data_IF_596470765135
#
_entry.id   IF_596470765135
#
_cell.length_a   1.000
_cell.length_b   1.000
_cell.length_c   1.000
_cell.angle_alpha   90.00
_cell.angle_beta   90.00
_cell.angle_gamma   90.00
#
_symmetry.space_group_name_H-M   'P 1'
#
loop_
_entity.id
_entity.type
_entity.pdbx_description
1 polymer ?
#
# COMPACT_ATOMS: atom_id res chain seq x y z
N UNK A 1 -24.04 -6.66 -7.12
CA UNK A 1 -23.61 -7.33 -5.37
C UNK A 1 -22.15 -7.54 -5.80
N UNK A 2 -21.43 -8.71 -6.69
CA UNK A 2 -20.44 -8.79 -6.86
C UNK A 2 -19.28 -8.21 -6.91
N UNK A 3 -19.87 -7.03 -8.13
CA UNK A 3 -18.67 -5.77 -8.15
C UNK A 3 -18.55 -4.85 -7.44
N UNK A 4 -19.06 -4.49 -6.41
CA UNK A 4 -19.20 -3.82 -4.96
C UNK A 4 -18.49 -4.52 -4.05
N UNK A 5 -18.74 -5.66 -3.34
CA UNK A 5 -17.56 -6.91 -3.02
C UNK A 5 -16.17 -6.80 -2.89
N UNK A 6 -16.32 -6.50 -4.76
CA UNK A 6 -14.66 -7.13 -5.26
C UNK A 6 -13.85 -5.63 -4.74
N UNK A 7 -14.56 -4.34 -5.11
CA UNK A 7 -14.05 -3.17 -4.64
C UNK A 7 -13.85 -3.18 -3.32
N UNK A 8 -14.49 -3.40 -2.47
CA UNK A 8 -14.85 -3.34 -1.29
C UNK A 8 -13.26 -4.39 -0.64
N UNK A 9 -13.10 -5.44 -1.29
CA UNK A 9 -12.23 -6.18 -0.98
C UNK A 9 -10.43 -5.71 -1.38
N UNK A 10 -10.65 -4.91 -2.33
CA UNK A 10 -9.83 -3.95 -2.99
C UNK A 10 -9.34 -3.19 -2.05
N UNK A 11 -10.82 -2.76 -1.72
CA UNK A 11 -10.38 -1.04 -0.48
C UNK A 11 -9.39 -2.10 0.56
N UNK A 12 -10.06 -2.36 1.10
CA UNK A 12 -9.66 -3.11 2.68
C UNK A 12 -7.80 -3.53 2.60
N UNK A 13 -8.39 -4.61 1.50
CA UNK A 13 -7.00 -4.83 1.24
C UNK A 13 -5.69 -3.81 1.10
N UNK A 14 -6.23 -3.20 0.10
CA UNK A 14 -5.03 -2.20 0.15
C UNK A 14 -4.66 -1.26 1.10
N UNK A 15 -5.90 -0.95 2.00
CA UNK A 15 -5.56 0.06 3.24
C UNK A 15 -4.72 -0.43 3.90
N UNK A 16 -5.12 -1.89 4.51
CA UNK A 16 -4.28 -2.77 5.20
C UNK A 16 -2.90 -2.80 4.76
N UNK A 17 -2.42 -3.34 3.61
CA UNK A 17 -1.17 -3.10 2.77
C UNK A 17 -0.01 -1.61 3.24
N UNK A 18 -1.46 -0.41 2.75
CA UNK A 18 -0.36 0.57 2.90
C UNK A 18 0.09 0.77 4.43
N UNK A 19 -0.88 0.68 5.50
CA UNK A 19 -0.53 0.79 6.99
C UNK A 19 0.64 -0.77 7.14
N UNK A 20 1.06 -1.54 6.31
CA UNK A 20 2.03 -2.36 6.46
C UNK A 20 3.45 -1.43 6.15
N UNK A 21 2.88 -0.77 4.72
CA UNK A 21 4.27 -0.11 3.99
C UNK A 21 4.89 1.11 4.99
N UNK A 22 3.84 1.44 5.58
CA UNK A 22 4.30 2.74 6.62
C UNK A 22 5.23 1.93 8.09
N UNK A 23 4.41 0.88 8.78
CA UNK A 23 5.15 -0.16 9.33
C UNK A 23 6.48 -0.19 9.17
N UNK A 24 6.71 -0.89 7.75
CA UNK A 24 7.89 -1.27 7.39
C UNK A 24 8.90 -0.35 7.05
N UNK A 25 8.51 1.33 6.65
CA UNK A 25 9.14 2.40 6.72
C UNK A 25 9.50 2.81 8.07
N UNK A 26 8.61 2.98 9.17
CA UNK A 26 9.21 3.65 10.55
C UNK A 26 9.96 2.70 11.17
N UNK A 27 10.08 1.04 10.53
CA UNK A 27 11.07 0.49 11.68
C UNK A 27 12.24 0.10 11.02
N UNK A 28 13.38 -0.22 11.95
CA UNK A 28 14.99 -0.54 11.47
C UNK A 28 15.64 -1.91 11.52
N UNK A 29 14.58 -2.88 11.72
CA UNK A 29 14.87 -4.37 11.73
C UNK A 29 14.23 -4.98 10.36
N UNK A 30 15.45 -4.38 9.24
CA UNK A 30 15.25 -4.74 7.77
C UNK A 30 15.86 -6.05 7.51
N UNK A 31 17.34 -5.82 7.37
CA UNK A 31 18.27 -7.01 7.44
C UNK A 31 19.07 -7.16 8.76
N UNK A 32 19.09 -8.82 9.25
CA UNK A 32 20.15 -8.93 9.84
C UNK A 32 21.23 -9.78 9.01
N UNK A 33 22.67 -8.88 9.72
CA UNK A 33 23.88 -9.44 9.45
C UNK A 33 24.96 -9.93 10.13
N UNK A 34 26.00 -10.05 10.03
CA UNK A 34 27.29 -10.77 10.68
C UNK A 34 28.35 -10.63 10.17
N UNK A 35 29.03 -9.92 11.04
CA UNK A 35 30.76 -9.45 10.98
C UNK A 35 31.63 -10.25 10.35
N UNK A 36 31.88 -11.09 10.92
CA UNK A 36 32.22 -12.25 10.76
C UNK A 36 31.59 -13.98 10.02
N UNK A 37 32.70 -14.96 10.60
CA UNK A 37 31.53 -16.11 9.86
C UNK A 37 30.46 -16.89 10.34
N UNK A 38 29.65 -16.67 9.54
CA UNK A 38 27.96 -16.90 10.09
C UNK A 38 28.51 -18.33 11.42
N UNK A 39 29.22 -19.00 11.53
CA UNK A 39 29.35 -20.11 12.70
C UNK A 39 30.21 -19.32 13.92
N UNK A 40 31.08 -18.10 13.47
CA UNK A 40 31.47 -17.37 14.59
C UNK A 40 30.21 -16.38 15.36
N UNK A 41 29.41 -15.72 14.52
CA UNK A 41 28.76 -14.70 15.16
C UNK A 41 27.52 -15.34 15.69
N UNK A 42 27.21 -16.86 15.69
CA UNK A 42 26.12 -17.56 16.57
C UNK A 42 26.89 -17.95 17.59
N UNK A 43 28.52 -18.57 17.44
CA UNK A 43 28.94 -18.62 18.95
C UNK A 43 29.40 -17.40 19.80
N UNK A 44 29.43 -16.11 19.19
CA UNK A 44 29.85 -14.62 20.21
C UNK A 44 28.08 -14.16 20.37
N UNK A 45 27.19 -14.58 19.65
CA UNK A 45 25.90 -13.70 19.94
C UNK A 45 26.22 -12.58 19.58
N UNK A 46 26.51 -11.67 18.59
CA UNK A 46 27.07 -10.41 17.74
C UNK A 46 26.86 -10.47 16.39
N UNK A 47 25.38 -10.11 16.37
CA UNK A 47 24.36 -9.23 15.29
C UNK A 47 24.51 -8.31 15.33
N UNK A 48 24.28 -7.76 14.09
CA UNK A 48 23.75 -6.96 13.36
C UNK A 48 22.51 -6.51 12.51
N UNK A 49 21.91 -5.58 13.16
CA UNK A 49 20.59 -5.15 12.09
C UNK A 49 20.94 -4.01 11.74
N UNK A 50 20.33 -3.91 10.13
CA UNK A 50 20.84 -2.43 9.21
C UNK A 50 19.53 -2.04 8.89
N UNK A 51 19.14 -1.26 8.89
CA UNK A 51 18.07 -0.08 8.93
C UNK A 51 17.59 0.75 8.09
N UNK A 52 16.67 0.92 7.93
CA UNK A 52 16.31 2.50 7.38
C UNK A 52 16.79 3.22 7.84
N UNK A 53 17.07 4.19 9.33
CA UNK A 53 16.72 4.67 9.94
C UNK A 53 18.15 4.98 10.94
N UNK A 54 18.23 3.94 11.08
CA UNK A 54 19.11 3.65 12.47
C UNK A 54 19.47 1.82 12.14
N UNK A 55 20.86 1.71 12.25
CA UNK A 55 21.96 0.46 12.53
C UNK A 55 22.17 -0.01 14.00
N UNK A 56 21.69 -1.11 14.22
CA UNK A 56 21.68 -1.71 15.77
C UNK A 56 22.82 -3.16 15.67
N UNK A 57 23.32 -3.33 16.53
CA UNK A 57 24.20 -4.10 17.20
C UNK A 57 23.57 -4.82 18.45
N UNK A 58 23.87 -6.11 18.05
CA UNK A 58 22.93 -6.93 19.03
C UNK A 58 23.87 -7.61 19.96
N UNK A 59 24.56 -7.89 20.89
CA UNK A 59 25.59 -8.56 21.41
C UNK A 59 24.57 -9.04 22.82
N UNK A 60 25.17 -9.90 23.59
CA UNK A 60 25.08 -10.38 24.88
C UNK A 60 24.89 -9.21 26.13
N UNK A 61 24.02 -8.63 26.70
CA UNK A 61 23.48 -7.86 27.27
C UNK A 61 24.18 -6.37 26.67
N UNK A 62 23.99 -5.92 25.62
CA UNK A 62 24.27 -4.66 24.60
C UNK A 62 23.04 -5.10 23.49
N UNK A 63 22.26 -3.71 23.48
CA UNK A 63 21.55 -3.13 22.27
C UNK A 63 21.76 -1.83 22.15
N UNK A 64 22.66 -1.66 21.45
CA UNK A 64 23.24 0.34 21.23
C UNK A 64 22.89 0.22 19.37
N UNK A 65 21.93 1.13 18.81
CA UNK A 65 21.25 1.88 17.97
C UNK A 65 21.99 3.25 17.40
N UNK A 66 23.09 2.74 16.33
CA UNK A 66 23.53 4.12 15.92
C UNK A 66 22.43 4.82 14.86
N UNK A 67 21.94 5.96 14.83
CA UNK A 67 20.92 6.40 14.04
C UNK A 67 21.31 7.29 12.84
N UNK A 68 20.81 6.47 11.73
CA UNK A 68 21.79 7.35 10.71
C UNK A 68 21.36 8.56 10.11
N UNK A 69 22.14 9.79 10.23
CA UNK A 69 21.40 10.78 9.92
C UNK A 69 22.05 11.74 9.03
N UNK A 70 23.54 11.00 8.66
CA UNK A 70 24.66 12.03 7.69
C UNK A 70 24.22 11.79 6.10
N UNK A 71 23.47 12.36 5.77
CA UNK A 71 22.70 11.71 4.17
C UNK A 71 24.37 11.96 3.74
N UNK A 72 25.16 12.79 3.74
CA UNK A 72 26.56 13.16 3.05
C UNK A 72 27.27 11.86 3.43
N UNK A 73 27.31 10.91 4.20
CA UNK A 73 28.24 9.77 4.56
C UNK A 73 27.43 8.39 4.30
N UNK A 74 26.28 8.62 4.02
CA UNK A 74 25.63 7.50 3.84
C UNK A 74 25.99 6.47 2.60
N UNK A 75 25.21 5.01 2.66
CA UNK A 75 25.54 4.80 1.17
C UNK A 75 24.39 5.07 0.52
N UNK A 76 24.35 5.29 -0.76
CA UNK A 76 23.37 5.96 -1.76
C UNK A 76 22.35 4.95 -2.06
N UNK A 77 22.26 3.84 -2.04
CA UNK A 77 21.24 2.85 -1.90
C UNK A 77 19.95 2.68 -0.56
N UNK A 78 20.84 3.36 0.71
CA UNK A 78 19.94 3.77 2.08
C UNK A 78 18.85 4.99 1.20
N UNK A 79 19.41 5.54 1.25
CA UNK A 79 18.82 7.02 0.53
C UNK A 79 18.00 7.09 -0.31
N UNK A 80 18.02 5.82 -1.47
CA UNK A 80 17.05 5.79 -2.15
C UNK A 80 16.17 5.09 -2.24
N UNK A 81 16.14 4.11 -1.16
CA UNK A 81 15.07 3.42 -0.91
C UNK A 81 14.14 4.03 0.40
N UNK A 82 14.64 4.74 1.67
CA UNK A 82 14.29 6.28 2.00
C UNK A 82 13.32 6.14 1.35
N UNK A 83 13.73 7.27 -0.03
CA UNK A 83 13.15 8.25 -0.59
C UNK A 83 12.09 7.11 -1.53
N UNK A 84 12.00 6.26 -1.50
CA UNK A 84 10.83 5.57 -2.25
C UNK A 84 9.79 5.32 -1.33
N UNK A 85 9.98 4.35 0.02
CA UNK A 85 9.37 3.96 0.71
C UNK A 85 8.48 5.52 1.45
N UNK A 86 9.13 7.12 1.55
CA UNK A 86 8.45 7.95 2.33
C UNK A 86 7.97 8.24 0.77
N UNK A 87 8.13 8.09 -0.18
CA UNK A 87 6.94 8.63 -1.57
C UNK A 87 5.73 7.26 -1.83
N UNK A 88 6.45 6.41 -1.34
CA UNK A 88 5.00 5.05 -1.28
C UNK A 88 4.03 5.54 0.02
N UNK A 89 4.48 5.82 1.08
CA UNK A 89 4.12 6.00 2.09
C UNK A 89 2.91 6.97 2.42
N UNK A 90 3.47 8.52 1.08
CA UNK A 90 2.86 9.76 0.60
C UNK A 90 1.60 9.59 -0.05
N UNK A 91 2.13 9.17 -1.62
CA UNK A 91 1.22 8.37 -2.42
C UNK A 91 0.13 7.61 -1.81
N UNK A 92 0.43 6.98 -0.58
CA UNK A 92 -1.20 6.26 -0.19
C UNK A 92 -1.83 7.07 0.71
N UNK A 93 -2.03 8.27 0.93
CA UNK A 93 -2.95 9.49 1.35
C UNK A 93 -4.16 9.79 0.58
N UNK A 94 -3.19 10.15 -0.56
CA UNK A 94 -4.72 10.68 -1.29
C UNK A 94 -4.79 9.53 -2.41
N UNK A 95 -4.42 8.09 -2.39
CA UNK A 95 -5.35 7.21 -2.86
C UNK A 95 -6.05 6.36 -2.15
N UNK A 96 -5.98 6.26 -0.70
CA UNK A 96 -6.97 5.83 0.22
C UNK A 96 -8.08 7.25 0.37
N UNK A 97 -7.62 8.17 0.67
CA UNK A 97 -8.76 9.55 0.42
C UNK A 97 -9.47 9.14 -0.78
N UNK A 98 -8.95 9.02 -2.26
CA UNK A 98 -9.79 8.85 -3.63
C UNK A 98 -10.72 7.76 -3.52
N UNK A 99 -10.19 6.49 -2.71
CA UNK A 99 -11.24 5.35 -2.98
C UNK A 99 -12.18 5.27 -1.62
N UNK A 100 -12.08 6.29 -0.97
CA UNK A 100 -12.87 6.53 0.49
C UNK A 100 -14.80 7.25 -0.25
N UNK A 101 -14.02 7.91 -0.83
CA UNK A 101 -15.22 8.66 -1.77
C UNK A 101 -15.90 8.14 -2.80
N UNK A 102 -15.55 6.93 -3.19
CA UNK A 102 -16.36 5.76 -4.00
C UNK A 102 -16.82 4.77 -3.42
N UNK A 103 -16.78 5.03 -2.26
CA UNK A 103 -17.23 3.24 -1.20
C UNK A 103 -18.58 3.71 -1.51
N UNK A 104 -19.72 2.53 -1.52
CA UNK A 104 -21.41 2.83 -1.19
C UNK A 104 -21.46 3.15 -0.24
N UNK A 105 -20.81 3.17 1.05
CA UNK A 105 -21.33 3.31 2.58
C UNK A 105 -21.15 5.14 2.40
N UNK A 106 -20.24 5.85 1.90
CA UNK A 106 -19.95 7.20 1.93
C UNK A 106 -21.43 7.82 0.83
N UNK A 107 -22.27 8.66 1.46
CA UNK A 107 -23.42 9.28 -0.20
C UNK A 107 -22.66 10.62 -0.15
N UNK A 108 -22.55 10.77 -0.91
CA UNK A 108 -21.65 12.13 -1.44
C UNK A 108 -22.51 12.63 -3.07
N UNK A 109 -23.48 13.18 -2.10
CA UNK A 109 -24.42 14.06 -3.19
C UNK A 109 -24.95 13.49 -4.65
N UNK A 110 -25.40 14.49 -5.49
CA UNK A 110 -25.68 13.58 -6.50
C UNK A 110 -24.31 13.94 -7.84
N UNK A 111 -23.78 12.56 -7.88
CA UNK A 111 -22.28 12.88 -8.55
C UNK A 111 -22.70 12.35 -9.83
N UNK A 112 -21.99 13.07 -10.80
CA UNK A 112 -21.84 11.65 -11.87
C UNK A 112 -21.28 10.62 -11.90
N UNK A 113 -21.88 9.48 -12.48
CA UNK A 113 -21.04 8.31 -12.16
C UNK A 113 -19.62 7.96 -13.04
N UNK A 114 -19.47 9.39 -14.34
CA UNK A 114 -17.83 9.23 -14.68
C UNK A 114 -17.23 9.90 -13.89
N UNK A 115 -17.85 10.52 -12.78
CA UNK A 115 -16.06 11.47 -11.90
C UNK A 115 -16.14 10.13 -11.24
N UNK A 116 -17.08 9.76 -10.59
CA UNK A 116 -16.34 8.58 -9.65
C UNK A 116 -15.64 6.89 -10.11
N UNK A 117 -15.94 7.57 -11.30
CA UNK A 117 -15.32 6.00 -12.30
C UNK A 117 -13.42 6.66 -12.17
N UNK A 118 -13.90 7.79 -12.76
CA UNK A 118 -12.27 8.43 -12.82
C UNK A 118 -11.41 8.24 -11.36
N UNK A 119 -12.11 8.82 -10.08
CA UNK A 119 -11.34 8.55 -9.26
C UNK A 119 -10.99 7.44 -8.54
N UNK A 120 -11.80 6.42 -8.55
CA UNK A 120 -11.58 4.66 -8.33
C UNK A 120 -10.05 4.76 -9.44
N UNK A 121 -10.65 4.68 -11.05
CA UNK A 121 -9.46 4.48 -11.35
C UNK A 121 -7.96 5.31 -11.15
N UNK A 122 -8.22 6.63 -10.56
CA UNK A 122 -6.77 6.81 -9.88
C UNK A 122 -6.42 6.75 -8.52
N UNK A 123 -6.83 6.43 -7.97
CA UNK A 123 -7.29 5.91 -7.03
C UNK A 123 -6.35 4.12 -6.84
N UNK A 124 -6.77 3.70 -7.76
CA UNK A 124 -6.31 2.10 -7.83
C UNK A 124 -4.84 2.01 -8.56
N UNK A 125 -4.63 3.32 -9.84
CA UNK A 125 -3.47 3.22 -10.60
C UNK A 125 -2.63 4.24 -9.33
N UNK A 126 -2.99 4.58 -7.93
CA UNK A 126 -1.77 5.21 -7.64
C UNK A 126 -1.31 4.04 -6.53
N UNK A 127 -2.42 3.41 -5.98
CA UNK A 127 -2.11 2.31 -5.19
C UNK A 127 -0.76 0.99 -5.83
N UNK A 128 -1.12 1.32 -7.26
CA UNK A 128 -0.32 0.33 -7.87
C UNK A 128 1.54 1.03 -7.88
N UNK A 129 1.09 2.35 -8.28
CA UNK A 129 2.39 2.99 -8.07
C UNK A 129 2.96 2.73 -6.81
N UNK A 130 2.76 2.84 -5.78
CA UNK A 130 2.67 2.72 -4.71
C UNK A 130 3.92 1.45 -4.04
N UNK A 131 2.70 0.21 -4.64
CA UNK A 131 3.41 -1.19 -4.11
C UNK A 131 4.77 -1.27 -5.33
N UNK A 132 4.89 -0.77 -6.31
CA UNK A 132 5.82 -0.89 -7.43
C UNK A 132 7.13 -0.54 -6.14
N UNK A 133 7.04 1.20 -6.01
CA UNK A 133 7.83 1.59 -5.17
C UNK A 133 8.52 1.12 -3.60
N UNK A 134 7.52 0.77 -3.01
CA UNK A 134 7.78 -0.63 -1.93
C UNK A 134 8.18 -2.05 -2.01
N UNK A 135 7.73 -2.80 -3.67
CA UNK A 135 8.52 -3.61 -4.14
C UNK A 135 9.86 -3.53 -4.26
N UNK A 136 10.38 -2.35 -5.05
CA UNK A 136 12.30 -2.32 -5.43
C UNK A 136 12.45 -1.86 -4.42
N UNK A 137 12.12 -0.88 -3.04
CA UNK A 137 13.05 -0.28 -2.11
C UNK A 137 13.37 -1.67 -1.27
N UNK A 138 12.22 -2.78 -0.91
CA UNK A 138 11.99 -3.81 -0.39
C UNK A 138 12.88 -4.94 -0.59
N UNK A 139 12.88 -5.34 -2.32
CA UNK A 139 14.31 -6.25 -3.17
C UNK A 139 15.79 -5.55 -2.80
N UNK A 140 15.34 -4.01 -3.46
CA UNK A 140 16.76 -2.80 -3.77
C UNK A 140 18.45 -3.54 -2.32
N UNK A 141 17.46 -3.18 -1.22
CA UNK A 141 18.41 -2.86 0.08
C UNK A 141 18.80 -3.94 0.68
N UNK A 142 18.05 -5.06 0.89
CA UNK A 142 18.86 -6.20 0.71
C UNK A 142 19.92 -7.08 -0.31
N UNK A 143 19.53 -6.62 -1.14
CA UNK A 143 20.39 -6.99 -2.52
C UNK A 143 21.79 -6.42 -2.24
N UNK A 144 21.87 -4.75 -2.23
CA UNK A 144 23.12 -3.95 -1.60
C UNK A 144 23.42 -4.32 -0.11
N UNK A 145 22.64 -4.54 0.63
CA UNK A 145 23.53 -4.97 1.81
C UNK A 145 24.20 -6.75 1.77
N UNK A 146 23.74 -7.25 1.03
CA UNK A 146 24.21 -8.64 1.07
C UNK A 146 26.02 -8.51 0.33
N UNK A 147 25.86 -7.24 -0.35
CA UNK A 147 27.03 -6.79 -1.08
C UNK A 147 28.67 -5.99 -0.13
N UNK A 148 27.91 -5.82 1.14
CA UNK A 148 28.65 -5.13 2.08
C UNK A 148 29.10 -5.96 2.91
N UNK A 149 28.22 -6.95 3.48
CA UNK A 149 28.05 -7.81 4.50
C UNK A 149 27.28 -9.24 4.32
N UNK A 150 27.60 -10.11 4.90
CA UNK A 150 26.87 -11.68 4.87
C UNK A 150 25.53 -11.36 5.69
N UNK A 151 24.49 -11.57 5.20
CA UNK A 151 23.07 -11.48 5.32
C UNK A 151 22.95 -12.71 6.43
N UNK A 152 22.59 -12.44 7.01
CA UNK A 152 22.30 -14.29 7.85
C UNK A 152 20.64 -14.55 7.94
N UNK A 153 19.80 -13.45 7.84
CA UNK A 153 18.15 -13.46 7.65
C UNK A 153 17.54 -12.30 7.74
N UNK A 154 16.38 -12.20 7.38
CA UNK A 154 15.77 -10.98 6.67
C UNK A 154 14.94 -10.49 8.15
N UNK A 155 14.87 -9.35 8.22
CA UNK A 155 13.80 -8.81 9.57
C UNK A 155 12.53 -8.63 9.11
N UNK A 156 11.74 -8.10 10.47
CA UNK A 156 10.22 -8.45 9.98
C UNK A 156 10.00 -6.96 9.20
N UNK A 157 10.02 -6.25 9.25
CA UNK A 157 10.47 -5.04 8.25
C UNK A 157 10.09 -4.97 6.53
N UNK A 158 11.12 -6.24 6.66
CA UNK A 158 11.57 -6.67 4.94
C UNK A 158 9.96 -7.36 4.69
N UNK A 159 9.29 -8.52 5.66
CA UNK A 159 7.94 -9.36 5.90
C UNK A 159 7.05 -8.40 5.41
N UNK A 160 6.66 -7.03 6.38
CA UNK A 160 5.98 -6.09 6.48
C UNK A 160 5.56 -5.36 4.61
N UNK A 161 7.05 -5.45 4.97
CA UNK A 161 6.70 -4.50 3.46
C UNK A 161 6.45 -5.40 2.21
N UNK A 162 6.83 -6.81 1.90
CA UNK A 162 6.28 -7.46 1.32
C UNK A 162 4.86 -7.78 1.62
N UNK A 163 4.46 -8.18 2.29
CA UNK A 163 3.18 -8.16 2.45
C UNK A 163 2.17 -7.28 2.27
N UNK A 164 2.47 -5.91 2.37
CA UNK A 164 2.10 -4.67 2.39
C UNK A 164 2.17 -3.95 1.00
N UNK A 165 3.28 -4.28 0.30
CA UNK A 165 3.10 -4.10 -0.95
C UNK A 165 2.40 -4.97 -2.28
N UNK A 166 2.37 -6.10 -1.63
CA UNK A 166 1.84 -7.46 -2.56
C UNK A 166 0.32 -7.36 -2.54
N UNK A 167 -0.70 -6.88 -0.88
CA UNK A 167 -1.57 -6.51 -1.12
C UNK A 167 -1.98 -5.44 -1.15
N UNK A 168 -1.25 -4.21 -1.39
CA UNK A 168 -1.56 -2.96 -1.95
C UNK A 168 -1.42 -3.24 -3.93
N UNK A 169 -0.83 -3.70 -4.34
CA UNK A 169 -0.82 -4.69 -5.75
C UNK A 169 -2.17 -5.23 -5.82
N UNK A 170 -2.44 -6.21 -5.54
CA UNK A 170 -3.41 -6.82 -5.83
C UNK A 170 -4.85 -6.04 -5.46
N UNK A 171 -5.36 -5.13 -4.52
CA UNK A 171 -6.31 -4.22 -4.35
C UNK A 171 -6.56 -3.25 -5.01
N UNK A 172 -5.51 -2.73 -5.90
CA UNK A 172 -5.01 -1.77 -6.69
C UNK A 172 -5.42 -1.87 -8.19
N UNK A 173 -4.91 -3.77 -8.60
CA UNK A 173 -5.45 -4.18 -9.86
C UNK A 173 -7.14 -4.45 -9.30
N UNK A 174 -7.34 -4.98 -8.41
CA UNK A 174 -8.98 -5.22 -8.62
C UNK A 174 -9.36 -4.30 -8.39
N UNK A 175 -9.51 -3.12 -7.98
CA UNK A 175 -9.94 -1.97 -8.03
C UNK A 175 -10.13 -1.83 -9.54
N UNK A 176 -8.76 -1.56 -9.91
CA UNK A 176 -8.79 -0.82 -11.44
C UNK A 176 -9.42 -1.91 -12.38
N UNK A 177 -9.64 -2.88 -12.39
CA UNK A 177 -9.85 -4.15 -13.52
C UNK A 177 -11.58 -4.07 -13.24
N UNK A 178 -12.14 -3.98 -12.03
CA UNK A 178 -13.68 -3.83 -11.45
C UNK A 178 -14.19 -2.59 -11.05
N UNK A 179 -13.74 -1.44 -11.75
CA UNK A 179 -14.17 -0.03 -11.29
C UNK A 179 -15.12 -0.37 -12.83
N UNK A 180 -15.18 -0.84 -13.96
CA UNK A 180 -15.95 -0.62 -15.05
C UNK A 180 -17.49 -0.65 -14.84
N UNK A 181 -17.35 -2.36 -14.14
CA UNK A 181 -18.81 -3.23 -13.91
C UNK A 181 -19.07 -2.53 -13.19
N UNK A 182 -18.61 -1.77 -11.94
CA UNK A 182 -19.80 -0.86 -11.26
C UNK A 182 -20.30 0.29 -11.70
N UNK A 183 -20.28 1.27 -12.57
CA UNK A 183 -20.91 2.08 -13.73
C UNK A 183 -21.97 1.64 -14.15
N UNK A 184 -22.00 0.23 -14.83
CA UNK A 184 -22.91 -0.17 -15.57
C UNK A 184 -24.65 -0.27 -14.40
N UNK A 185 -24.06 -0.91 -13.34
CA UNK A 185 -24.87 -1.40 -12.08
C UNK A 185 -25.36 -0.16 -11.73
N UNK A 186 -25.11 1.34 -11.26
CA UNK A 186 -24.98 2.79 -10.71
C UNK A 186 -26.15 2.67 -11.86
N UNK A 187 -26.13 3.02 -12.53
CA UNK A 187 -26.52 3.70 -14.26
C UNK A 187 -27.99 3.09 -14.34
N UNK A 188 -27.91 1.56 -14.30
CA UNK A 188 -29.22 0.23 -14.33
C UNK A 188 -29.95 0.94 -13.02
N UNK A 189 -29.54 1.16 -11.77
CA UNK A 189 -30.36 1.70 -10.54
C UNK A 189 -31.02 3.04 -10.96
N UNK A 190 -30.54 3.96 -11.28
CA UNK A 190 -30.73 4.96 -11.31
C UNK A 190 -32.06 5.06 -12.39
N UNK A 191 -31.81 4.08 -13.53
CA UNK A 191 -33.14 4.30 -14.64
C UNK A 191 -34.23 3.66 -14.05
N UNK A 192 -34.00 2.51 -13.22
CA UNK A 192 -35.41 2.43 -12.73
C UNK A 192 -35.96 2.60 -11.45
N UNK A 193 -35.29 3.44 -10.94
CA UNK A 193 -35.94 4.13 -10.03
C UNK A 193 -36.53 5.48 -9.97
N UNK A 194 -36.28 5.87 -11.57
CA UNK A 194 -36.75 7.08 -12.23
C UNK A 194 -37.85 6.53 -13.35
N UNK A 195 -38.02 5.45 -13.05
CA UNK A 195 -39.50 4.69 -14.31
C UNK A 195 -40.42 4.13 -13.34
N UNK A 196 -40.87 4.80 -12.04
CA UNK A 196 -42.31 4.41 -11.73
C UNK A 196 -43.38 5.26 -11.07
N UNK A 197 -42.87 6.59 -12.10
CA UNK A 197 -43.98 7.29 -12.10
C UNK A 197 -45.04 7.54 -13.88
N UNK A 198 -45.72 6.40 -13.58
CA UNK A 198 -46.40 6.42 -15.25
C UNK A 198 -47.35 7.09 -15.17
N UNK A 199 -47.54 8.09 -15.77
CA UNK A 199 -49.28 8.96 -15.70
C UNK A 199 -50.26 8.23 -16.18
N UNK A 200 -51.50 8.05 -14.99
CA UNK A 200 -52.99 7.91 -15.45
C UNK A 200 -53.15 9.09 -16.32
N UNK A 201 -53.33 9.03 -17.58
CA UNK A 201 -54.18 10.09 -18.58
C UNK A 201 -55.75 9.70 -17.95
N UNK A 202 -55.97 10.03 -17.05
CA UNK A 202 -57.74 10.12 -16.67
C UNK A 202 -58.59 10.89 -17.56
N UNK A 203 -58.74 10.85 -18.35
CA UNK A 203 -59.94 11.72 -19.86
C UNK A 203 -61.08 10.95 -19.43
N UNK A 204 -61.70 12.15 -18.76
CA UNK A 204 -63.17 12.53 -17.85
C UNK A 204 -63.58 13.54 -18.61
N UNK A 205 -64.38 13.80 -19.89
CA UNK A 205 -65.38 15.11 -20.71
C UNK A 205 -66.82 14.58 -20.71
N UNK A 206 -67.03 15.52 -19.54
CA UNK A 206 -68.81 15.17 -19.09
C UNK A 206 -68.97 16.52 -20.28
N UNK A 207 -70.09 15.95 -21.27
CA UNK A 207 -71.26 17.29 -21.43
C UNK A 207 -72.20 15.89 -21.68
#
# INVERSE_FOLDING_TARGET
>A
MVATCLHLVGFVSSFVGWIGVIMATSTNDWVVTCGYTITTCRKMDELGSKGLWADCVMATGLYHCKPLVDIIILPGYVQACRALMIAASVVGLPAVFLLLTVLPCIRMGHEPGAAKYRRSQLGGILLILLALCGIVATIWFPVCAHRETTIVSFGYSLYTGWIGSTLCLFGGCVIVCCSGDAQSFGENRFYYASGSSSPTHAKSAHV
#
